data_IF_697304137576
#
_entry.id   IF_697304137576
#
_cell.length_a   1.000
_cell.length_b   1.000
_cell.length_c   1.000
_cell.angle_alpha   90.00
_cell.angle_beta   90.00
_cell.angle_gamma   90.00
#
_symmetry.space_group_name_H-M   'P 1'
#
loop_
_entity.id
_entity.type
_entity.pdbx_description
1 polymer ?
#
# COMPACT_ATOMS: atom_id res chain seq x y z
N UNK A 1 -20.67 23.68 -8.11
CA UNK A 1 -18.80 23.74 -8.23
C UNK A 1 -18.36 23.01 -7.18
N UNK A 2 -17.56 21.71 -7.74
CA UNK A 2 -17.06 21.09 -6.77
C UNK A 2 -15.58 22.26 -6.15
N UNK A 3 -14.99 22.13 -4.67
CA UNK A 3 -14.13 22.51 -4.56
C UNK A 3 -12.60 21.64 -4.84
N UNK A 4 -12.06 22.18 -5.84
CA UNK A 4 -10.46 21.57 -5.92
C UNK A 4 -9.90 20.61 -4.90
N UNK A 5 -10.23 19.39 -5.35
CA UNK A 5 -10.03 18.44 -4.01
C UNK A 5 -8.36 18.80 -4.18
N UNK A 6 -7.51 18.72 -3.22
CA UNK A 6 -6.26 18.55 -3.00
C UNK A 6 -5.68 17.07 -2.09
N UNK A 7 -4.77 16.07 -3.40
CA UNK A 7 -4.30 14.87 -2.56
C UNK A 7 -3.16 14.66 -1.77
N UNK A 8 -2.81 14.82 -1.08
CA UNK A 8 -1.89 14.11 -0.34
C UNK A 8 -1.61 12.56 -0.40
N UNK A 9 -0.70 11.98 -0.79
CA UNK A 9 -0.54 10.25 -0.73
C UNK A 9 0.41 9.86 0.05
N UNK A 10 -0.03 8.48 0.50
CA UNK A 10 0.61 7.61 1.36
C UNK A 10 0.78 6.55 0.62
N UNK A 11 2.05 6.15 0.03
CA UNK A 11 2.23 5.06 -0.92
C UNK A 11 3.46 4.13 -0.78
N UNK A 12 3.56 2.99 -0.97
CA UNK A 12 5.07 1.73 -0.45
C UNK A 12 4.93 1.53 -1.94
N UNK A 13 4.80 2.50 -3.25
CA UNK A 13 4.70 2.48 -4.64
C UNK A 13 5.37 0.66 -5.07
N UNK A 14 4.70 -0.21 -5.26
CA UNK A 14 4.58 -1.31 -5.94
C UNK A 14 3.82 -0.89 -7.50
N UNK A 15 3.47 -1.90 -8.16
CA UNK A 15 2.95 -2.01 -9.10
C UNK A 15 1.54 -1.29 -9.40
N UNK A 16 0.34 -1.66 -8.34
CA UNK A 16 -0.60 -1.05 -8.36
C UNK A 16 -0.80 0.62 -7.80
N UNK A 17 0.16 0.69 -7.26
CA UNK A 17 0.50 1.89 -6.76
C UNK A 17 1.08 3.19 -8.05
N UNK A 18 1.89 2.54 -8.67
CA UNK A 18 2.15 2.88 -9.98
C UNK A 18 1.09 3.46 -10.91
N UNK A 19 0.17 2.34 -11.20
CA UNK A 19 -1.17 2.88 -11.55
C UNK A 19 -2.13 3.63 -11.23
N UNK A 20 -2.26 3.74 -9.92
CA UNK A 20 -2.49 4.69 -9.12
C UNK A 20 -2.43 6.01 -9.20
N UNK A 21 -0.90 6.43 -9.33
CA UNK A 21 -0.37 7.91 -9.41
C UNK A 21 -0.39 8.07 -11.07
N UNK A 22 -0.66 6.76 -12.16
CA UNK A 22 -0.93 6.64 -13.34
C UNK A 22 -2.48 7.59 -13.64
N UNK A 23 -3.02 6.90 -13.08
CA UNK A 23 -4.92 6.79 -12.86
C UNK A 23 -5.17 8.71 -12.39
N UNK A 24 -4.35 8.77 -11.44
CA UNK A 24 -4.05 10.23 -11.00
C UNK A 24 -3.88 11.67 -11.62
N UNK A 25 -2.85 11.44 -12.20
CA UNK A 25 -2.37 12.17 -13.45
C UNK A 25 -3.15 11.87 -14.21
N UNK A 26 -3.43 11.05 -15.54
CA UNK A 26 -4.45 10.91 -16.10
C UNK A 26 -5.88 11.74 -15.55
N UNK A 27 -6.43 12.02 -14.55
CA UNK A 27 -7.56 12.55 -14.28
C UNK A 27 -7.31 14.03 -13.62
N UNK A 28 -5.87 14.85 -14.44
CA UNK A 28 -5.41 16.11 -13.81
C UNK A 28 -5.39 16.14 -12.04
N UNK A 29 -5.32 15.26 -11.54
CA UNK A 29 -5.76 15.31 -10.09
C UNK A 29 -4.55 16.31 -9.49
N UNK A 30 -4.86 17.13 -8.50
CA UNK A 30 -4.02 18.12 -7.90
C UNK A 30 -3.04 17.45 -6.46
N UNK A 31 -2.06 16.57 -6.67
CA UNK A 31 -1.37 16.05 -5.61
C UNK A 31 -0.08 17.24 -5.38
N UNK A 32 -0.71 17.38 -3.98
CA UNK A 32 0.22 17.99 -3.05
C UNK A 32 1.63 17.37 -2.99
N UNK A 33 1.35 16.17 -2.57
CA UNK A 33 3.21 15.48 -2.39
C UNK A 33 2.63 14.28 -2.40
N UNK A 34 3.75 12.86 -2.16
CA UNK A 34 3.50 11.68 -1.49
C UNK A 34 4.67 11.79 -1.01
N UNK A 35 3.97 11.20 0.25
CA UNK A 35 4.95 9.85 1.35
C UNK A 35 5.01 8.30 0.93
N UNK A 36 6.20 8.24 0.78
CA UNK A 36 6.86 7.02 0.09
C UNK A 36 7.17 6.21 1.50
N UNK A 37 6.56 4.93 1.55
CA UNK A 37 6.67 4.48 2.82
C UNK A 37 7.00 2.96 2.47
N UNK A 38 7.52 2.14 3.50
CA UNK A 38 8.03 0.52 3.25
C UNK A 38 6.31 -0.27 3.02
N UNK A 39 6.38 -1.01 2.39
CA UNK A 39 5.51 -2.23 2.59
C UNK A 39 5.70 -3.11 1.84
N UNK A 40 5.32 -3.29 0.04
CA UNK A 40 5.48 -4.08 -1.01
C UNK A 40 7.06 -3.82 -1.45
N UNK A 41 7.97 -3.08 -1.05
CA UNK A 41 9.29 -2.97 -0.90
C UNK A 41 9.94 -1.59 -0.12
N UNK A 42 11.18 -1.79 0.34
CA UNK A 42 11.38 -0.90 1.59
C UNK A 42 11.08 0.70 1.42
N UNK A 43 11.27 1.33 1.90
CA UNK A 43 10.75 3.10 2.16
C UNK A 43 11.43 3.26 0.61
N UNK A 44 12.77 3.40 0.89
CA UNK A 44 13.90 3.65 -0.01
C UNK A 44 13.65 3.20 -1.23
N UNK A 45 13.55 2.11 -1.67
CA UNK A 45 13.39 1.80 -2.64
C UNK A 45 11.95 2.43 -2.98
N UNK A 46 10.72 2.04 -2.60
CA UNK A 46 9.18 3.00 -2.59
C UNK A 46 9.81 4.36 -3.46
N UNK A 47 10.57 4.92 -2.58
CA UNK A 47 10.57 6.58 -3.04
C UNK A 47 11.28 6.58 -4.14
N UNK A 48 12.09 5.84 -4.58
CA UNK A 48 12.73 5.68 -6.38
C UNK A 48 11.78 5.19 -7.31
N UNK A 49 10.50 4.38 -7.01
CA UNK A 49 9.32 4.18 -7.36
C UNK A 49 8.80 4.99 -7.84
N UNK A 50 8.24 5.90 -6.74
CA UNK A 50 7.37 7.18 -6.80
C UNK A 50 8.01 8.23 -7.96
N UNK A 51 9.02 8.69 -7.44
CA UNK A 51 9.85 9.72 -8.67
C UNK A 51 10.36 8.92 -9.87
N UNK A 52 10.53 8.08 -9.85
CA UNK A 52 10.73 7.30 -11.16
C UNK A 52 9.40 7.74 -12.24
N UNK A 53 8.01 7.09 -11.46
CA UNK A 53 6.90 6.66 -12.36
C UNK A 53 6.55 8.12 -12.71
N UNK A 54 6.28 9.02 -11.48
CA UNK A 54 6.45 10.69 -11.64
C UNK A 54 7.41 11.39 -12.96
N UNK A 55 8.48 11.01 -12.56
CA UNK A 55 8.90 11.76 -13.74
C UNK A 55 8.61 10.82 -15.18
N UNK A 56 8.59 9.64 -15.16
CA UNK A 56 7.66 9.08 -16.86
C UNK A 56 6.00 9.53 -16.83
N UNK A 57 5.51 10.16 -15.99
CA UNK A 57 4.31 10.38 -16.15
C UNK A 57 4.53 12.06 -16.34
N UNK A 58 5.55 12.83 -16.77
CA UNK A 58 5.74 13.93 -16.83
C UNK A 58 5.43 15.23 -15.47
N UNK A 59 5.23 14.33 -14.19
CA UNK A 59 4.72 14.73 -13.30
C UNK A 59 6.44 15.07 -12.06
N UNK A 60 7.23 15.56 -12.50
CA UNK A 60 8.83 15.30 -11.73
C UNK A 60 8.30 16.30 -10.63
N UNK A 61 7.70 17.36 -10.96
CA UNK A 61 7.02 18.67 -9.89
C UNK A 61 6.60 18.23 -9.13
N UNK A 62 5.97 17.06 -8.62
CA UNK A 62 5.13 16.35 -6.90
C UNK A 62 6.51 16.45 -6.46
N UNK A 63 6.40 16.64 -5.24
CA UNK A 63 7.02 16.06 -3.85
C UNK A 63 7.36 15.33 -3.72
N UNK A 64 8.29 14.22 -3.42
CA UNK A 64 8.38 12.79 -2.81
C UNK A 64 9.11 13.14 -1.72
N UNK A 65 8.60 12.99 -0.47
CA UNK A 65 9.53 12.64 1.14
C UNK A 65 9.09 11.68 1.70
N UNK A 66 10.57 11.26 2.18
CA UNK A 66 10.99 10.18 2.49
C UNK A 66 10.25 9.78 3.91
N UNK A 67 8.80 8.66 3.81
CA UNK A 67 8.11 8.59 4.78
C UNK A 67 8.73 7.12 5.83
N UNK A 68 7.55 6.24 6.10
CA UNK A 68 8.04 5.37 7.62
C UNK A 68 8.92 4.40 7.24
N UNK A 69 9.73 3.68 7.51
CA UNK A 69 10.53 2.68 7.24
C UNK A 69 10.62 1.46 7.71
N UNK A 70 9.63 1.20 8.77
CA UNK A 70 9.51 0.26 9.54
C UNK A 70 7.81 0.59 10.06
N UNK A 71 7.18 -0.61 10.46
CA UNK A 71 6.34 -0.33 11.33
C UNK A 71 6.27 0.06 12.93
N UNK A 72 5.09 0.69 13.16
CA UNK A 72 5.20 0.96 14.68
C UNK A 72 5.26 0.24 15.59
N UNK A 73 5.05 -0.95 15.84
CA UNK A 73 5.55 -2.31 16.21
C UNK A 73 6.77 -3.16 16.10
N UNK A 74 7.35 -2.59 15.33
CA UNK A 74 8.83 -3.33 14.99
C UNK A 74 9.82 -2.21 14.43
N UNK A 75 11.21 -1.66 15.14
CA UNK A 75 12.23 -0.75 14.98
C UNK A 75 12.49 -1.37 13.19
N UNK A 76 12.37 -2.52 12.63
CA UNK A 76 13.27 -2.97 11.42
C UNK A 76 11.87 -3.53 10.61
N UNK A 77 12.05 -3.27 9.21
CA UNK A 77 11.26 -4.04 8.40
C UNK A 77 12.52 -4.90 7.36
N UNK A 78 11.29 -5.53 6.63
CA UNK A 78 12.02 -6.93 5.70
C UNK A 78 10.87 -7.03 4.94
N UNK A 79 10.96 -6.92 3.16
CA UNK A 79 10.34 -6.51 2.42
C UNK A 79 9.98 -8.04 2.21
N UNK A 80 8.34 -8.90 1.97
CA UNK A 80 8.35 -10.17 2.16
C UNK A 80 8.53 -10.49 0.63
N UNK A 81 9.07 -12.00 0.75
CA UNK A 81 9.48 -12.27 -0.93
C UNK A 81 7.81 -12.54 -1.53
N UNK A 82 6.65 -12.71 -0.85
CA UNK A 82 5.27 -13.14 -1.47
C UNK A 82 5.01 -11.70 -1.98
N UNK A 83 5.21 -10.58 -1.20
CA UNK A 83 5.09 -9.28 -1.94
C UNK A 83 5.18 -8.95 -3.55
N UNK A 84 6.92 -9.94 -3.62
CA UNK A 84 7.64 -9.68 -4.83
C UNK A 84 7.17 -10.28 -5.79
N UNK A 85 6.27 -11.47 -5.78
CA UNK A 85 5.58 -11.92 -6.69
C UNK A 85 4.58 -11.16 -7.49
N UNK A 86 4.23 -10.57 -6.93
CA UNK A 86 2.91 -9.57 -7.35
C UNK A 86 3.78 -7.88 -8.14
N UNK A 87 4.73 -8.02 -7.38
CA UNK A 87 5.26 -6.42 -7.65
C UNK A 87 6.50 -6.64 -8.11
N UNK A 88 7.55 -7.91 -8.37
CA UNK A 88 8.77 -7.45 -8.98
C UNK A 88 9.83 -7.38 -7.39
N UNK A 89 10.71 -7.79 -7.40
CA UNK A 89 11.92 -7.50 -6.77
C UNK A 89 12.19 -6.01 -6.57
N UNK A 90 11.81 -5.37 -7.40
CA UNK A 90 12.19 -3.80 -7.46
C UNK A 90 10.97 -2.91 -6.96
N UNK A 91 9.61 -3.37 -6.78
CA UNK A 91 8.31 -3.08 -7.16
C UNK A 91 7.87 -2.46 -8.19
N UNK A 92 8.56 -2.53 -9.45
CA UNK A 92 8.15 -2.29 -10.57
C UNK A 92 8.25 -3.03 -11.52
N UNK A 93 7.54 -4.44 -11.48
CA UNK A 93 8.00 -5.37 -12.28
C UNK A 93 9.29 -6.13 -12.78
N UNK A 94 10.20 -5.70 -11.91
CA UNK A 94 12.00 -5.99 -12.15
C UNK A 94 11.93 -5.21 -13.71
N UNK A 95 11.20 -4.40 -14.15
CA UNK A 95 11.70 -3.21 -15.07
C UNK A 95 13.30 -2.28 -15.30
N UNK A 96 14.13 -2.62 -15.72
CA UNK A 96 15.08 -1.99 -15.12
C UNK A 96 14.65 -0.29 -16.03
N UNK A 97 14.27 0.69 -15.30
CA UNK A 97 13.48 1.94 -16.06
C UNK A 97 14.84 2.39 -14.97
N UNK A 98 15.78 3.48 -15.43
CA UNK A 98 16.43 4.43 -15.00
C UNK A 98 17.93 3.89 -15.10
N UNK A 99 18.15 4.01 -13.23
CA UNK A 99 18.91 3.83 -12.88
C UNK A 99 18.89 2.67 -11.93
N UNK A 100 17.62 2.33 -11.72
CA UNK A 100 17.22 1.23 -11.02
C UNK A 100 17.54 -0.44 -11.63
N UNK A 101 19.07 -0.60 -10.94
CA UNK A 101 19.09 -2.16 -10.95
C UNK A 101 17.81 -3.14 -9.54
N UNK A 102 17.67 -4.25 -10.13
CA UNK A 102 16.62 -4.98 -8.94
C UNK A 102 17.67 -5.59 -7.92
N UNK A 103 17.42 -5.72 -7.03
CA UNK A 103 18.65 -5.93 -5.65
C UNK A 103 19.23 -6.85 -5.88
N UNK A 104 20.68 -7.16 -5.85
CA UNK A 104 20.67 -8.81 -5.86
C UNK A 104 20.57 -9.37 -4.90
N UNK A 105 20.16 -10.21 -4.95
CA UNK A 105 20.04 -11.43 -3.67
C UNK A 105 21.53 -12.01 -3.35
N UNK A 106 21.97 -12.18 -2.19
CA UNK A 106 22.85 -12.64 -2.19
C UNK A 106 22.61 -13.92 -0.80
N UNK A 107 22.73 -15.43 -1.11
CA UNK A 107 22.81 -16.21 -0.27
C UNK A 107 22.76 -16.03 1.10
N UNK A 108 21.77 -15.98 1.91
CA UNK A 108 22.84 -15.81 3.75
C UNK A 108 22.31 -14.69 4.07
N UNK A 109 22.02 -13.81 3.20
CA UNK A 109 21.40 -12.26 3.60
C UNK A 109 20.52 -11.69 3.52
N UNK A 110 19.92 -10.99 4.16
CA UNK A 110 18.44 -10.28 3.53
C UNK A 110 18.53 -8.62 3.94
N UNK A 111 18.45 -8.06 2.90
CA UNK A 111 18.09 -6.62 3.04
C UNK A 111 16.96 -6.06 3.98
N UNK A 112 17.09 -5.35 4.53
CA UNK A 112 16.08 -5.03 6.10
C UNK A 112 16.41 -3.60 5.84
N UNK A 113 15.17 -2.15 6.36
CA UNK A 113 15.36 -0.96 6.81
C UNK A 113 14.94 -0.54 8.32
N UNK A 114 15.67 0.59 8.85
CA UNK A 114 15.45 0.82 9.97
C UNK A 114 15.58 2.41 10.25
N UNK A 115 15.26 2.85 11.23
CA UNK A 115 15.42 4.50 11.15
C UNK A 115 16.65 5.35 10.68
N UNK A 116 17.88 4.24 10.14
CA UNK A 116 18.94 4.91 9.89
C UNK A 116 19.05 4.65 8.59
N UNK A 117 18.41 3.81 7.87
CA UNK A 117 18.55 3.91 6.82
C UNK A 117 18.35 1.76 5.77
N UNK A 118 19.21 1.65 4.95
CA UNK A 118 19.40 0.27 4.78
C UNK A 118 20.52 -0.36 5.48
N UNK A 119 19.82 -1.55 6.17
CA UNK A 119 21.09 -2.44 6.03
C UNK A 119 21.02 -3.89 5.52
N UNK A 120 22.18 -4.52 5.84
CA UNK A 120 22.09 -6.05 5.50
C UNK A 120 22.67 -6.75 6.54
N UNK A 121 21.64 -8.26 6.79
CA UNK A 121 22.13 -8.80 7.90
C UNK A 121 21.76 -10.37 7.84
N UNK A 122 22.53 -10.69 8.32
CA UNK A 122 23.30 -12.29 8.50
C UNK A 122 21.74 -13.17 9.58
N UNK A 123 21.64 -14.32 9.82
CA UNK A 123 21.47 -15.19 9.82
C UNK A 123 21.36 -15.07 11.38
N UNK A 124 23.04 -14.61 11.63
CA UNK A 124 23.58 -14.78 12.96
C UNK A 124 23.31 -13.20 13.50
N UNK A 125 23.15 -11.98 12.89
CA UNK A 125 22.52 -10.40 13.21
C UNK A 125 21.12 -10.78 13.63
N UNK A 126 20.28 -11.37 12.63
CA UNK A 126 18.98 -11.25 13.42
C UNK A 126 18.98 -12.07 14.83
N UNK A 127 19.19 -13.24 14.60
CA UNK A 127 19.35 -13.60 16.11
C UNK A 127 19.80 -12.80 17.01
N UNK A 128 20.83 -12.18 16.78
CA UNK A 128 21.66 -11.92 18.09
C UNK A 128 20.32 -10.12 18.40
N UNK A 129 19.75 -9.90 17.46
CA UNK A 129 18.73 -8.83 17.55
C UNK A 129 17.88 -9.04 18.46
N UNK A 130 16.96 -10.63 17.90
CA UNK A 130 15.87 -10.82 18.64
C UNK A 130 16.29 -10.96 20.39
N UNK A 131 17.67 -11.98 20.48
CA UNK A 131 18.07 -11.87 21.91
C UNK A 131 18.20 -10.16 22.40
N UNK A 132 18.35 -9.66 21.79
CA UNK A 132 18.68 -8.29 22.65
C UNK A 132 17.32 -7.75 22.82
N UNK A 133 16.03 -8.27 22.28
CA UNK A 133 14.87 -7.99 22.58
C UNK A 133 14.14 -6.97 20.99
N UNK A 134 14.97 -6.61 20.22
CA UNK A 134 14.41 -6.11 18.35
C UNK A 134 13.38 -6.72 17.95
N UNK A 135 12.47 -6.50 17.91
CA UNK A 135 11.46 -7.33 16.95
C UNK A 135 12.01 -6.31 15.95
N UNK A 136 11.71 -7.28 14.74
CA UNK A 136 12.02 -7.41 13.43
C UNK A 136 10.77 -7.90 12.59
N UNK A 137 9.92 -7.17 11.36
CA UNK A 137 8.98 -7.06 10.79
C UNK A 137 9.55 -7.81 9.53
N UNK A 138 8.74 -9.19 8.82
CA UNK A 138 9.26 -9.41 7.90
C UNK A 138 7.92 -9.22 7.14
N UNK A 139 7.38 -8.40 6.48
CA UNK A 139 6.04 -8.40 5.49
C UNK A 139 5.07 -8.13 6.32
N UNK A 140 5.08 -7.92 7.87
CA UNK A 140 3.78 -7.65 9.15
C UNK A 140 4.02 -8.79 9.86
N UNK A 141 4.43 -9.78 9.35
CA UNK A 141 4.93 -10.73 10.30
C UNK A 141 6.23 -11.13 11.39
N UNK A 142 6.39 -11.41 12.38
CA UNK A 142 7.30 -11.62 13.36
C UNK A 142 8.55 -12.52 12.83
N UNK A 143 9.68 -12.45 12.87
CA UNK A 143 10.89 -13.64 12.53
C UNK A 143 10.38 -14.48 12.92
N UNK A 144 10.17 -15.92 11.72
CA UNK A 144 10.28 -17.17 12.34
C UNK A 144 8.29 -17.23 12.31
N UNK A 145 7.49 -16.69 11.60
CA UNK A 145 6.49 -16.90 11.70
C UNK A 145 5.88 -18.07 10.32
N UNK A 146 5.55 -18.89 10.37
CA UNK A 146 4.99 -19.96 9.25
C UNK A 146 4.78 -19.33 7.88
N UNK A 147 3.99 -17.94 7.83
CA UNK A 147 3.45 -17.30 6.76
C UNK A 147 4.54 -15.97 6.14
N UNK A 148 5.57 -15.65 7.11
CA UNK A 148 6.45 -14.69 6.28
C UNK A 148 7.35 -15.66 5.28
N UNK A 149 7.67 -15.06 4.60
CA UNK A 149 8.71 -15.62 3.05
C UNK A 149 9.92 -14.97 2.80
N UNK A 150 10.71 -15.75 3.76
CA UNK A 150 12.41 -15.22 3.17
C UNK A 150 13.08 -16.31 2.79
N UNK A 151 13.40 -16.85 1.37
CA UNK A 151 13.97 -17.79 0.65
C UNK A 151 15.94 -17.50 0.47
N UNK A 152 16.11 -16.61 0.88
CA UNK A 152 17.54 -15.91 0.76
C UNK A 152 18.34 -16.31 2.34
N UNK A 153 17.22 -16.75 2.93
CA UNK A 153 17.66 -17.21 4.87
C UNK A 153 16.89 -18.28 4.84
N UNK A 154 16.88 -19.50 4.68
CA UNK A 154 15.68 -20.44 4.59
C UNK A 154 16.39 -21.11 6.78
N UNK A 155 17.25 -20.59 7.23
CA UNK A 155 17.60 -20.81 8.24
C UNK A 155 16.70 -19.92 9.24
N UNK A 156 16.22 -18.84 9.09
CA UNK A 156 14.89 -18.05 9.66
C UNK A 156 14.02 -18.61 10.06
N UNK A 157 13.46 -20.18 9.07
CA UNK A 157 12.19 -20.75 9.23
C UNK A 157 12.49 -22.27 10.03
N UNK A 158 13.88 -22.54 10.60
CA UNK A 158 13.88 -23.54 11.36
C UNK A 158 13.88 -23.57 12.86
N UNK A 159 12.21 -24.29 13.11
CA UNK A 159 12.11 -24.07 14.26
C UNK A 159 12.76 -24.39 15.78
N UNK A 160 14.26 -24.82 15.24
CA UNK A 160 15.05 -24.91 16.45
C UNK A 160 15.50 -23.37 16.74
N UNK A 161 14.89 -22.66 17.89
CA UNK A 161 15.37 -21.79 18.70
C UNK A 161 14.90 -20.23 18.09
N UNK A 162 14.07 -20.32 17.77
CA UNK A 162 13.65 -18.71 17.11
C UNK A 162 12.09 -18.99 18.22
N UNK A 163 11.95 -17.47 18.95
CA UNK A 163 10.96 -17.65 19.82
C UNK A 163 9.87 -17.59 18.64
N UNK A 164 8.74 -18.44 19.77
CA UNK A 164 7.33 -18.34 18.76
C UNK A 164 6.73 -17.13 19.23
N UNK A 165 5.27 -16.34 18.57
CA UNK A 165 4.87 -15.49 18.30
C UNK A 165 4.42 -15.01 19.49
N UNK A 166 4.13 -16.01 20.36
CA UNK A 166 3.49 -15.45 21.78
C UNK A 166 4.59 -15.32 22.72
N UNK A 167 5.93 -15.43 21.99
CA UNK A 167 7.21 -14.92 22.88
C UNK A 167 7.21 -13.68 22.47
N UNK A 168 7.45 -13.62 21.55
CA UNK A 168 7.95 -11.94 21.14
C UNK A 168 7.36 -10.64 21.58
N UNK A 169 6.41 -10.88 22.21
CA UNK A 169 5.41 -9.59 22.91
C UNK A 169 5.47 -8.84 22.33
N UNK A 170 5.04 -8.23 21.59
CA UNK A 170 4.89 -7.11 20.45
C UNK A 170 4.98 -5.76 21.66
N UNK A 171 5.97 -5.09 21.17
CA UNK A 171 6.64 -3.89 22.12
C UNK A 171 5.00 -3.13 22.33
N UNK A 172 5.34 -2.52 23.65
CA UNK A 172 3.71 -1.70 24.14
C UNK A 172 3.91 -0.12 23.87
N UNK A 173 5.61 0.11 23.12
CA UNK A 173 6.13 1.33 22.86
C UNK A 173 5.78 1.35 21.50
N UNK A 174 5.10 2.42 21.19
CA UNK A 174 5.17 2.57 19.84
C UNK A 174 6.70 3.16 19.17
N UNK A 175 7.43 2.79 18.37
CA UNK A 175 8.42 2.83 17.71
C UNK A 175 8.59 3.71 16.17
N UNK A 176 7.62 4.53 16.00
CA UNK A 176 7.38 5.28 14.63
C UNK A 176 7.66 6.78 14.65
N UNK A 177 8.86 7.06 14.43
CA UNK A 177 9.13 8.26 14.35
C UNK A 177 8.48 9.83 13.44
N UNK A 178 8.55 10.91 13.53
CA UNK A 178 7.78 11.84 12.87
C UNK A 178 9.12 11.52 11.79
N UNK A 179 8.31 11.18 10.82
CA UNK A 179 9.13 11.39 9.32
C UNK A 179 9.30 12.64 8.55
N UNK A 180 9.83 12.81 7.66
CA UNK A 180 9.45 13.91 6.38
C UNK A 180 8.13 13.71 5.45
N UNK A 181 7.57 12.47 5.22
CA UNK A 181 6.48 12.33 4.79
C UNK A 181 5.29 12.24 5.71
N UNK A 182 5.11 12.13 7.16
CA UNK A 182 3.92 12.21 7.70
C UNK A 182 3.95 13.64 8.40
N UNK A 183 5.21 14.69 7.91
CA UNK A 183 5.26 16.12 8.49
C UNK A 183 4.59 16.79 7.08
N UNK A 184 4.69 15.92 5.81
CA UNK A 184 4.32 16.50 4.83
C UNK A 184 2.32 16.35 4.44
N UNK A 185 2.17 15.51 5.17
CA UNK A 185 0.93 15.19 5.45
C UNK A 185 0.02 15.69 6.58
N UNK A 186 0.46 16.30 7.83
CA UNK A 186 0.38 17.59 8.75
C UNK A 186 0.11 18.47 8.15
N UNK A 187 1.46 19.38 7.55
CA UNK A 187 1.47 20.30 6.61
C UNK A 187 0.61 20.63 5.53
N UNK A 188 0.19 19.40 5.35
CA UNK A 188 -0.83 19.63 3.75
C UNK A 188 -2.24 19.66 4.96
N UNK A 189 -2.64 18.84 5.86
CA UNK A 189 -3.73 19.09 6.44
C UNK A 189 -3.73 20.79 7.23
N UNK A 190 -3.02 20.84 7.63
CA UNK A 190 -3.38 22.42 8.31
C UNK A 190 -3.39 23.51 7.39
N UNK A 191 -3.09 23.29 6.03
CA UNK A 191 -3.01 24.21 5.12
C UNK A 191 -4.16 23.86 4.22
N UNK A 192 -4.97 23.20 4.39
CA UNK A 192 -6.04 22.80 3.10
C UNK A 192 -7.72 22.21 3.91
N UNK A 193 -6.89 21.68 5.19
CA UNK A 193 -8.14 21.52 5.98
C UNK A 193 -9.62 20.51 5.31
N UNK A 194 -10.64 20.62 4.97
CA UNK A 194 -11.66 20.27 4.84
C UNK A 194 -11.81 19.96 3.17
N UNK A 195 -11.03 20.38 2.80
CA UNK A 195 -10.55 20.18 1.20
C UNK A 195 -9.17 19.55 0.49
N UNK A 196 -8.70 18.68 2.00
CA UNK A 196 -7.58 17.67 1.47
C UNK A 196 -8.13 16.13 1.62
N UNK A 197 -7.72 15.34 0.74
CA UNK A 197 -8.26 14.64 0.88
C UNK A 197 -6.60 13.31 0.85
N UNK A 198 -6.30 12.77 2.15
CA UNK A 198 -5.17 11.61 2.49
C UNK A 198 -5.87 10.52 1.56
N UNK A 199 -4.67 10.37 0.76
CA UNK A 199 -5.15 8.55 0.14
C UNK A 199 -4.17 7.71 0.42
N UNK A 200 -4.16 7.15 0.83
CA UNK A 200 -3.09 5.81 1.27
C UNK A 200 -3.43 4.42 0.70
N UNK A 201 -2.18 3.97 0.08
CA UNK A 201 -2.77 2.74 -0.42
C UNK A 201 -1.04 2.11 0.01
N UNK A 202 -0.58 2.05 0.64
CA UNK A 202 0.04 1.43 1.58
C UNK A 202 -0.06 1.24 3.39
N UNK A 203 1.05 0.82 3.99
CA UNK A 203 1.35 1.23 5.56
C UNK A 203 0.24 2.22 6.16
N UNK A 204 -0.57 2.22 7.09
CA UNK A 204 -0.86 3.01 7.39
C UNK A 204 -0.36 4.21 8.63
N UNK A 205 1.16 3.77 8.44
CA UNK A 205 2.06 4.20 9.47
C UNK A 205 2.00 6.01 9.51
N UNK A 206 2.20 6.03 8.29
CA UNK A 206 2.45 7.84 8.45
C UNK A 206 1.19 8.52 8.58
N UNK A 207 0.47 7.97 8.29
CA UNK A 207 -0.94 8.44 8.42
C UNK A 207 -1.27 8.95 10.33
N UNK A 208 -1.10 7.47 10.49
CA UNK A 208 -1.21 7.10 12.45
C UNK A 208 -0.29 8.40 12.58
N UNK A 209 1.12 8.33 12.65
CA UNK A 209 2.34 9.31 13.04
C UNK A 209 1.57 10.53 12.46
N UNK A 210 1.34 11.59 11.85
CA UNK A 210 0.36 12.64 11.39
C UNK A 210 -0.76 12.72 12.13
N UNK A 211 -1.79 11.92 12.50
CA UNK A 211 -2.88 12.08 13.52
C UNK A 211 -2.12 12.20 14.87
N UNK A 212 -1.24 11.38 15.01
CA UNK A 212 -0.48 11.65 16.47
C UNK A 212 -0.10 13.11 16.70
N UNK A 213 0.61 13.65 16.15
CA UNK A 213 1.41 14.71 16.03
C UNK A 213 0.39 16.42 16.15
N UNK A 214 -0.81 15.79 14.92
CA UNK A 214 -2.13 17.26 14.99
C UNK A 214 -3.13 16.55 14.69
N UNK A 215 -3.79 15.84 15.77
CA UNK A 215 -5.22 15.46 15.23
C UNK A 215 -6.30 16.50 15.11
N UNK A 216 -6.31 17.43 15.67
CA UNK A 216 -7.41 18.55 14.79
C UNK A 216 -6.93 19.12 13.55
N UNK A 217 -5.94 19.08 12.86
CA UNK A 217 -5.57 19.93 11.98
C UNK A 217 -5.84 18.31 10.64
N UNK A 218 -5.56 16.98 11.27
CA UNK A 218 -5.91 16.04 10.45
C UNK A 218 -6.49 15.58 10.22
N UNK A 219 -7.47 15.15 11.38
CA UNK A 219 -9.39 14.86 11.48
C UNK A 219 -9.92 15.68 10.45
N UNK A 220 -9.78 16.80 10.01
CA UNK A 220 -10.60 17.71 9.14
C UNK A 220 -10.12 17.24 7.82
N UNK A 221 -9.43 16.55 7.82
CA UNK A 221 -9.44 15.53 5.83
C UNK A 221 -9.74 14.79 5.93
N UNK A 222 -10.33 14.36 4.59
CA UNK A 222 -10.93 13.00 5.02
C UNK A 222 -9.79 12.46 4.69
N UNK A 223 -10.02 10.74 4.64
CA UNK A 223 -9.01 9.78 4.60
C UNK A 223 -9.44 9.04 3.62
N UNK A 224 -9.01 8.56 2.74
CA UNK A 224 -9.54 7.26 1.69
C UNK A 224 -8.28 6.25 1.70
N UNK A 225 -8.13 5.19 1.90
CA UNK A 225 -7.01 4.17 2.06
C UNK A 225 -7.65 2.61 1.27
N UNK A 226 -6.71 1.98 0.97
CA UNK A 226 -6.76 0.69 0.28
C UNK A 226 -6.17 0.11 1.50
N UNK A 227 -7.16 -0.94 1.78
CA UNK A 227 -6.65 -2.31 2.94
C UNK A 227 -7.79 -3.04 3.88
N UNK A 228 -7.41 -4.06 4.04
CA UNK A 228 -8.73 -4.64 4.94
C UNK A 228 -9.59 -5.72 3.96
N UNK A 229 -9.96 -5.99 4.58
CA UNK A 229 -11.73 -6.55 4.49
C UNK A 229 -12.44 -7.28 5.31
N UNK A 230 -13.83 -7.02 5.32
CA UNK A 230 -14.64 -7.05 5.67
C UNK A 230 -15.58 -8.60 5.70
N UNK A 231 -15.94 -8.79 4.59
CA UNK A 231 -16.88 -9.75 4.16
C UNK A 231 -16.83 -11.05 3.53
N UNK A 232 -15.03 -10.89 2.83
CA UNK A 232 -14.72 -11.56 2.46
C UNK A 232 -13.50 -12.22 2.75
N UNK A 233 -13.00 -13.11 2.42
CA UNK A 233 -11.24 -13.60 2.61
C UNK A 233 -10.06 -12.76 2.20
N UNK A 234 -9.09 -12.34 3.03
CA UNK A 234 -8.05 -11.68 2.92
C UNK A 234 -7.21 -12.79 1.63
N UNK A 235 -6.36 -11.86 1.28
CA UNK A 235 -4.70 -12.15 0.73
C UNK A 235 -3.59 -12.60 1.89
N UNK A 236 -3.58 -12.55 2.99
CA UNK A 236 -2.58 -12.98 3.55
C UNK A 236 -3.06 -13.24 5.18
N UNK A 237 -2.22 -13.85 5.93
CA UNK A 237 -2.40 -14.49 7.18
C UNK A 237 -3.49 -15.70 6.99
N UNK A 238 -3.40 -16.55 6.56
CA UNK A 238 -4.36 -17.56 6.47
C UNK A 238 -5.52 -17.06 5.81
N UNK A 239 -5.49 -16.15 4.69
CA UNK A 239 -6.64 -15.29 4.05
C UNK A 239 -7.36 -14.83 5.02
N UNK A 240 -7.05 -14.51 6.35
CA UNK A 240 -7.72 -13.23 7.07
C UNK A 240 -7.65 -11.92 7.02
N UNK A 241 -6.45 -11.96 6.88
CA UNK A 241 -5.93 -10.11 6.88
C UNK A 241 -5.56 -9.71 5.41
N UNK A 242 -5.40 -8.58 5.24
CA UNK A 242 -5.14 -7.66 4.26
C UNK A 242 -3.52 -7.38 4.42
N UNK A 243 -2.79 -7.15 3.28
CA UNK A 243 -1.87 -6.69 3.27
C UNK A 243 -0.75 -5.52 4.04
N UNK A 244 -1.51 -4.51 3.81
CA UNK A 244 -1.31 -3.40 4.58
C UNK A 244 -1.97 -2.89 5.88
N UNK A 245 -2.87 -3.20 5.60
CA UNK A 245 -3.10 -3.88 7.16
C UNK A 245 -2.73 -4.14 8.56
N UNK A 246 -1.66 -5.54 7.87
CA UNK A 246 -1.20 -6.80 8.32
C UNK A 246 0.35 -6.50 8.30
N UNK A 247 0.90 -5.28 7.55
CA UNK A 247 1.69 -4.80 7.62
C UNK A 247 2.36 -3.58 9.29
N UNK A 248 1.06 -2.95 9.80
CA UNK A 248 0.92 -2.06 10.96
C UNK A 248 -0.71 -2.33 11.30
N UNK A 249 -0.82 -3.38 11.62
CA UNK A 249 -2.21 -3.73 12.39
C UNK A 249 -2.80 -2.46 13.62
N UNK A 250 -1.18 -1.97 14.28
CA UNK A 250 -1.92 -1.21 15.81
C UNK A 250 -1.70 0.30 15.17
N UNK A 251 -1.27 0.58 13.80
CA UNK A 251 -1.03 1.94 12.96
C UNK A 251 -2.57 2.06 12.66
N UNK A 252 -2.59 0.88 11.98
CA UNK A 252 -4.25 0.57 11.34
C UNK A 252 -5.83 0.82 12.26
N UNK A 253 -5.15 -0.10 13.57
CA UNK A 253 -6.35 0.23 14.32
C UNK A 253 -6.39 1.80 15.26
N UNK A 254 -5.26 3.07 15.27
CA UNK A 254 -5.19 3.85 15.66
C UNK A 254 -5.92 4.61 14.85
N UNK A 255 -5.63 4.74 13.35
CA UNK A 255 -6.72 5.42 12.21
C UNK A 255 -8.27 5.02 12.77
N UNK A 256 -8.30 3.75 12.59
CA UNK A 256 -9.88 3.49 12.39
C UNK A 256 -10.65 4.19 13.71
N UNK A 257 -9.76 4.17 15.00
CA UNK A 257 -10.49 5.00 16.17
C UNK A 257 -9.79 6.01 15.92
N UNK A 258 -9.67 6.91 14.97
CA UNK A 258 -8.96 8.26 15.37
C UNK A 258 -10.60 9.24 15.21
N UNK A 259 -11.87 8.90 14.95
CA UNK A 259 -12.50 9.71 14.40
C UNK A 259 -12.43 10.75 13.03
N UNK A 260 -12.02 10.44 12.64
CA UNK A 260 -11.97 11.10 11.27
C UNK A 260 -12.44 10.80 9.70
N UNK A 261 -13.17 11.17 8.85
CA UNK A 261 -13.78 11.19 7.66
C UNK A 261 -12.92 10.06 7.08
N UNK A 262 -13.44 8.59 7.20
CA UNK A 262 -12.21 7.33 6.86
C UNK A 262 -13.29 7.23 5.90
N UNK A 263 -13.10 6.49 4.61
CA UNK A 263 -13.19 5.57 3.80
C UNK A 263 -12.46 4.24 3.56
N UNK A 264 -13.02 3.30 3.70
CA UNK A 264 -12.04 1.57 3.55
C UNK A 264 -12.28 1.45 2.76
N UNK A 265 -11.35 1.17 1.46
CA UNK A 265 -11.37 0.48 0.15
C UNK A 265 -11.02 -0.57 0.45
N UNK A 266 -11.18 -2.01 0.76
CA UNK A 266 -10.56 -3.11 1.09
C UNK A 266 -11.11 -4.16 -0.15
N UNK A 267 -10.56 -5.69 0.26
CA UNK A 267 -10.56 -6.39 -0.74
C UNK A 267 -12.11 -6.77 -1.02
N UNK A 268 -13.15 -6.56 -0.73
CA UNK A 268 -14.77 -6.80 -0.94
C UNK A 268 -14.84 -6.00 -2.08
N UNK A 269 -14.51 -5.22 -2.34
CA UNK A 269 -14.73 -4.13 -3.46
C UNK A 269 -13.20 -4.32 -4.52
N UNK A 270 -12.09 -4.32 -4.45
CA UNK A 270 -11.20 -4.54 -5.08
C UNK A 270 -10.71 -5.47 -5.67
N UNK A 271 -11.10 -6.96 -5.54
CA UNK A 271 -11.58 -8.22 -6.08
C UNK A 271 -12.45 -8.39 -6.94
N UNK A 272 -13.25 -7.19 -7.15
CA UNK A 272 -14.57 -7.44 -8.48
C UNK A 272 -13.76 -5.98 -9.67
N UNK A 273 -12.79 -6.03 -9.54
CA UNK A 273 -12.14 -4.57 -10.18
C UNK A 273 -10.63 -4.94 -11.18
N UNK A 274 -11.63 -6.27 -11.80
CA UNK A 274 -10.29 -6.90 -12.62
C UNK A 274 -9.68 -6.84 -13.98
N UNK A 275 -8.68 -5.98 -13.84
CA UNK A 275 -7.98 -5.37 -15.47
C UNK A 275 -7.07 -6.75 -16.07
N UNK A 276 -7.74 -6.75 -16.93
CA UNK A 276 -7.18 -8.01 -17.76
C UNK A 276 -6.29 -7.62 -19.15
N UNK A 277 -5.71 -8.62 -20.05
CA UNK A 277 -4.87 -8.66 -20.77
C UNK A 277 -5.73 -8.28 -22.17
N UNK A 278 -6.84 -8.20 -22.14
CA UNK A 278 -7.28 -6.73 -23.10
C UNK A 278 -7.58 -5.73 -23.01
N UNK A 279 -7.55 -5.36 -22.10
CA UNK A 279 -7.93 -3.77 -21.32
C UNK A 279 -6.49 -3.33 -21.48
N UNK A 280 -5.30 -3.97 -21.39
CA UNK A 280 -4.13 -3.58 -21.50
C UNK A 280 -3.38 -3.17 -22.64
N UNK A 281 -3.84 -4.11 -23.60
CA UNK A 281 -3.53 -4.49 -25.34
C UNK A 281 -4.39 -2.90 -25.68
N UNK A 282 -5.23 -2.39 -25.43
CA UNK A 282 -5.62 -1.44 -25.26
C UNK A 282 -4.68 0.09 -25.44
N UNK A 283 -3.97 0.36 -24.45
CA UNK A 283 -2.94 1.35 -24.26
C UNK A 283 -1.77 1.14 -24.84
N UNK A 284 -1.54 -0.08 -25.98
CA UNK A 284 -0.30 -0.35 -27.16
C UNK A 284 -1.13 -0.45 -28.49
N UNK A 285 -2.60 -0.40 -28.76
CA UNK A 285 -3.66 -0.47 -30.05
C UNK A 285 -3.45 0.89 -30.68
N UNK A 286 -2.33 2.15 -30.33
CA UNK A 286 -2.44 3.12 -31.36
C UNK A 286 -1.12 3.31 -31.93
N UNK A 287 -0.21 2.46 -31.69
CA UNK A 287 1.26 2.68 -32.38
C UNK A 287 1.08 2.62 -33.89
N UNK A 288 1.25 3.92 -34.66
CA UNK A 288 1.27 4.12 -35.85
C UNK A 288 3.00 4.57 -35.86
N UNK A 289 3.53 4.64 -36.97
CA UNK A 289 5.40 4.16 -36.96
C UNK A 289 5.37 5.78 -36.97
N UNK A 290 4.99 6.53 -36.74
CA UNK A 290 5.37 7.96 -36.05
C UNK A 290 4.84 8.45 -34.67
N UNK A 291 4.47 7.46 -33.95
CA UNK A 291 3.98 7.68 -32.37
C UNK A 291 5.00 8.52 -31.30
N UNK A 292 5.04 9.74 -31.01
CA UNK A 292 5.92 10.09 -30.06
C UNK A 292 6.45 9.44 -29.13
N UNK A 293 7.92 9.39 -29.01
CA UNK A 293 8.76 8.64 -28.42
C UNK A 293 8.57 8.43 -26.73
N UNK A 294 7.98 9.76 -26.19
CA UNK A 294 7.47 9.73 -24.58
C UNK A 294 6.38 8.69 -24.40
N UNK A 295 5.24 9.14 -25.42
CA UNK A 295 4.06 7.97 -25.54
C UNK A 295 4.15 6.43 -25.07
N UNK A 296 4.89 5.64 -26.22
CA UNK A 296 5.26 4.87 -26.57
C UNK A 296 6.16 4.49 -25.20
N UNK A 297 6.86 4.97 -24.78
CA UNK A 297 7.58 4.41 -23.58
C UNK A 297 6.29 4.89 -22.31
N UNK A 298 5.78 5.47 -22.19
CA UNK A 298 4.64 5.34 -21.11
C UNK A 298 3.69 4.00 -20.86
N UNK A 299 3.43 3.93 -22.40
CA UNK A 299 2.39 3.30 -22.57
C UNK A 299 2.94 1.64 -22.07
N UNK A 300 4.33 1.16 -23.05
CA UNK A 300 4.79 0.44 -22.73
C UNK A 300 5.28 0.02 -21.33
N UNK A 301 5.83 0.94 -20.25
CA UNK A 301 5.91 0.70 -19.18
C UNK A 301 4.46 0.12 -18.25
N UNK A 302 3.48 1.05 -18.07
CA UNK A 302 2.22 0.95 -17.52
C UNK A 302 1.64 -0.60 -18.43
N UNK A 303 1.83 -0.88 -19.29
CA UNK A 303 1.50 -2.06 -19.73
C UNK A 303 2.23 -3.49 -19.13
N UNK A 304 3.74 -3.02 -19.26
CA UNK A 304 4.61 -4.29 -18.12
C UNK A 304 4.52 -4.53 -17.00
N UNK A 305 4.33 -3.52 -16.40
CA UNK A 305 3.34 -3.10 -15.07
C UNK A 305 2.24 -4.08 -14.95
N UNK A 306 1.32 -4.27 -15.70
CA UNK A 306 -0.06 -4.49 -15.89
C UNK A 306 0.21 -6.20 -15.98
N UNK A 307 0.60 -6.33 -17.30
CA UNK A 307 1.05 -8.09 -17.70
C UNK A 307 1.82 -8.52 -16.33
N UNK A 308 2.72 -7.83 -15.47
CA UNK A 308 3.60 -8.64 -14.44
C UNK A 308 2.56 -9.15 -13.51
N UNK A 309 1.84 -8.04 -12.85
CA UNK A 309 0.72 -8.62 -12.03
C UNK A 309 -0.18 -8.98 -12.49
N UNK A 310 -0.83 -9.30 -13.30
CA UNK A 310 -1.90 -10.17 -14.29
C UNK A 310 -1.48 -11.66 -14.14
N UNK A 311 -0.27 -11.88 -14.73
CA UNK A 311 0.21 -13.22 -14.52
C UNK A 311 0.59 -13.78 -12.80
N UNK A 312 0.76 -12.88 -12.19
CA UNK A 312 1.32 -13.49 -10.80
C UNK A 312 -0.06 -13.44 -10.27
N UNK A 313 -1.01 -12.95 -10.01
CA UNK A 313 -2.32 -12.81 -10.05
C UNK A 313 -3.15 -14.04 -10.38
N UNK A 314 -2.81 -14.04 -11.78
CA UNK A 314 -3.72 -15.64 -12.53
C UNK A 314 -2.79 -16.78 -11.92
N UNK A 315 -1.91 -16.82 -11.81
CA UNK A 315 -1.03 -17.97 -10.80
C UNK A 315 -1.14 -18.39 -9.99
N UNK A 316 -1.55 -17.30 -9.09
CA UNK A 316 -2.10 -17.31 -7.36
C UNK A 316 -3.05 -18.02 -7.08
N UNK A 317 -4.60 -17.88 -7.63
CA UNK A 317 -5.55 -17.61 -7.20
C UNK A 317 -6.69 -17.98 -8.56
N UNK A 318 -7.82 -18.98 -8.78
CA UNK A 318 -8.80 -19.22 -9.98
C UNK A 318 -9.22 -17.63 -9.80
N UNK A 319 -9.74 -16.85 -8.96
CA UNK A 319 -10.79 -16.13 -8.99
C UNK A 319 -10.23 -14.81 -9.79
N UNK A 320 -8.86 -14.85 -9.68
CA UNK A 320 -7.93 -13.88 -10.75
C UNK A 320 -8.08 -14.36 -11.96
N UNK A 321 -8.62 -15.29 -13.00
CA UNK A 321 -8.61 -15.98 -13.77
C UNK A 321 -8.97 -14.51 -14.80
N UNK A 322 -9.59 -13.76 -14.89
CA UNK A 322 -9.57 -12.81 -15.37
C UNK A 322 -8.78 -11.48 -15.74
N UNK A 323 -7.73 -10.84 -14.52
CA UNK A 323 -7.04 -10.20 -14.50
C UNK A 323 -6.33 -9.84 -12.97
N UNK A 324 -5.88 -8.83 -13.19
CA UNK A 324 -5.09 -8.16 -11.65
C UNK A 324 -6.44 -7.93 -11.16
N UNK A 325 -6.58 -7.65 -10.08
CA UNK A 325 -6.94 -6.58 -9.44
C UNK A 325 -6.64 -5.01 -9.08
N UNK A 326 -7.51 -4.14 -9.70
CA UNK A 326 -6.96 -2.58 -9.47
C UNK A 326 -7.35 -2.18 -8.06
N UNK A 327 -6.30 -2.20 -6.90
CA UNK A 327 -6.51 -2.48 -5.48
C UNK A 327 -6.48 -1.01 -5.71
N UNK A 328 -5.19 -0.21 -5.36
CA UNK A 328 -5.00 1.17 -5.14
C UNK A 328 -5.45 2.25 -6.18
N UNK A 329 -5.51 1.61 -7.36
CA UNK A 329 -6.52 2.47 -8.08
C UNK A 329 -7.84 3.12 -8.14
N UNK A 330 -8.33 2.22 -7.16
CA UNK A 330 -10.00 2.04 -7.01
C UNK A 330 -9.70 3.18 -5.94
N UNK A 331 -9.31 3.13 -4.82
CA UNK A 331 -8.82 3.88 -3.75
C UNK A 331 -8.53 5.20 -4.03
N UNK A 332 -7.64 5.38 -5.44
CA UNK A 332 -7.37 6.68 -5.77
C UNK A 332 -8.44 7.31 -6.48
N UNK A 333 -9.18 6.46 -7.31
CA UNK A 333 -10.25 6.89 -8.14
C UNK A 333 -11.62 7.06 -7.09
N UNK A 334 -11.79 6.50 -5.65
CA UNK A 334 -13.03 7.06 -4.84
C UNK A 334 -12.17 7.98 -4.13
N UNK A 335 -11.23 8.80 -3.88
CA UNK A 335 -10.40 9.63 -3.67
C UNK A 335 -11.34 10.86 -4.21
N UNK A 336 -11.24 11.15 -5.54
CA UNK A 336 -12.07 11.86 -6.76
C UNK A 336 -13.30 11.95 -7.21
N UNK A 337 -13.86 10.91 -6.55
CA UNK A 337 -14.95 10.12 -7.10
C UNK A 337 -15.80 9.37 -6.14
N UNK A 338 -16.51 9.68 -4.77
CA UNK A 338 -16.63 8.82 -4.26
C UNK A 338 -18.04 7.76 -4.76
N UNK A 339 -18.60 8.06 -5.64
CA UNK A 339 -20.10 7.48 -5.75
C UNK A 339 -19.37 6.36 -6.76
N UNK A 340 -18.44 5.70 -7.34
CA UNK A 340 -17.63 4.58 -7.58
C UNK A 340 -17.89 3.54 -7.15
N UNK A 341 -18.38 3.98 -5.24
CA UNK A 341 -18.91 2.44 -4.44
C UNK A 341 -19.84 2.86 -3.78
N UNK A 342 -20.61 2.22 -3.15
CA UNK A 342 -21.38 2.22 -2.14
C UNK A 342 -21.34 1.53 -0.94
N UNK A 343 -20.98 2.31 0.28
CA UNK A 343 -20.54 2.37 1.23
C UNK A 343 -21.33 1.62 2.48
N UNK A 344 -20.97 0.95 3.87
CA UNK A 344 -21.67 0.74 4.76
C UNK A 344 -20.52 1.39 5.76
N UNK A 345 -21.59 1.78 6.91
CA UNK A 345 -21.18 2.80 7.52
C UNK A 345 -21.23 2.23 9.13
N UNK A 346 -19.95 1.79 9.63
CA UNK A 346 -19.78 0.88 10.69
C UNK A 346 -18.33 1.41 11.05
N UNK A 347 -18.50 1.66 12.51
CA UNK A 347 -17.23 2.12 13.46
C UNK A 347 -16.35 0.37 13.01
N UNK A 348 -14.81 0.56 12.66
CA UNK A 348 -14.11 -0.16 12.67
C UNK A 348 -13.10 -0.40 13.77
N UNK A 349 -12.29 -1.65 13.31
CA UNK A 349 -11.36 -1.62 14.75
C UNK A 349 -10.37 -2.98 13.78
N UNK A 350 -8.87 -2.64 13.92
CA UNK A 350 -8.48 -3.75 13.83
C UNK A 350 -7.65 -4.55 14.91
N UNK A 351 -8.10 -5.73 14.96
CA UNK A 351 -7.32 -7.13 15.72
C UNK A 351 -6.08 -6.59 15.91
N UNK A 352 -5.33 -6.68 16.79
CA UNK A 352 -4.14 -6.27 17.35
C UNK A 352 -3.14 -7.61 18.14
N UNK A 353 -4.35 -9.28 18.53
CA UNK A 353 -3.70 -9.54 19.30
C UNK A 353 -4.11 -11.01 18.55
N UNK A 354 -3.04 -12.22 18.38
CA UNK A 354 -3.48 -13.35 18.27
C UNK A 354 -3.93 -14.24 19.17
N UNK A 355 -5.12 -15.46 19.50
CA UNK A 355 -5.02 -16.23 20.46
C UNK A 355 -6.95 -16.49 20.70
N UNK A 356 -6.83 -17.33 21.31
CA UNK A 356 -8.00 -18.02 22.20
C UNK A 356 -8.90 -16.65 22.66
N UNK A 357 -10.59 -16.29 21.62
CA UNK A 357 -10.75 -15.33 22.79
C UNK A 357 -10.42 -14.00 21.98
N UNK A 358 -9.85 -13.80 21.67
CA UNK A 358 -8.97 -12.41 20.91
C UNK A 358 -9.05 -12.44 19.26
N UNK A 359 -8.87 -13.24 18.58
CA UNK A 359 -8.67 -13.34 17.22
C UNK A 359 -7.56 -13.57 16.65
N UNK A 360 -7.78 -12.66 15.42
CA UNK A 360 -6.24 -12.98 14.48
C UNK A 360 -5.94 -11.39 14.62
N UNK A 361 -4.43 -11.14 14.65
CA UNK A 361 -3.86 -9.71 14.36
C UNK A 361 -3.51 -9.54 13.09
N UNK A 362 -4.49 -8.18 12.53
CA UNK A 362 -4.33 -7.52 11.42
C UNK A 362 -6.04 -7.75 10.93
N UNK A 363 -6.61 -8.46 11.10
CA UNK A 363 -8.22 -8.29 10.86
C UNK A 363 -8.80 -7.16 10.90
N UNK A 364 -9.40 -6.87 9.77
CA UNK A 364 -10.50 -5.49 9.83
C UNK A 364 -11.78 -6.45 10.23
N UNK A 365 -12.54 -5.71 11.44
CA UNK A 365 -13.78 -5.99 11.77
C UNK A 365 -14.71 -5.08 12.13
N UNK A 366 -15.78 -4.77 12.51
CA UNK A 366 -16.52 -3.46 13.61
C UNK A 366 -16.16 -3.68 14.70
N UNK A 367 -16.13 -2.67 15.28
CA UNK A 367 -15.92 -2.01 16.63
C UNK A 367 -17.08 -2.85 17.22
N UNK A 368 -17.12 -3.89 18.26
CA UNK A 368 -18.44 -4.71 19.06
C UNK A 368 -18.82 -3.27 20.22
N UNK A 369 -17.98 -2.90 20.82
CA UNK A 369 -17.98 -2.08 22.03
C UNK A 369 -18.35 -0.26 21.16
N UNK A 370 -18.49 0.19 19.90
CA UNK A 370 -19.14 1.07 19.75
C UNK A 370 -21.02 1.19 19.56
N UNK A 371 -21.54 2.04 20.30
CA UNK A 371 -22.99 1.90 20.19
C UNK A 371 -23.51 1.96 18.68
N UNK A 372 -24.40 1.42 18.23
CA UNK A 372 -24.76 0.93 16.54
C UNK A 372 -25.69 2.45 16.54
N UNK A 373 -25.78 3.75 17.38
CA UNK A 373 -26.48 4.51 17.41
C UNK A 373 -25.99 6.16 16.84
N UNK A 374 -24.42 5.56 17.02
CA UNK A 374 -23.56 6.84 16.68
C UNK A 374 -23.70 7.16 15.26
N UNK A 375 -23.56 8.50 15.10
CA UNK A 375 -22.43 8.67 13.59
C UNK A 375 -21.50 8.41 13.26
N UNK A 376 -21.21 7.38 12.86
CA UNK A 376 -19.64 6.76 12.40
C UNK A 376 -19.11 7.54 11.34
N UNK A 377 -17.34 8.06 11.94
CA UNK A 377 -16.72 8.38 10.72
C UNK A 377 -15.90 7.50 9.80
N UNK A 378 -16.40 6.28 10.25
CA UNK A 378 -15.59 5.18 9.09
C UNK A 378 -16.75 3.99 8.21
N UNK A 379 -16.25 4.28 6.78
CA UNK A 379 -17.29 3.95 5.55
C UNK A 379 -16.78 3.03 5.12
N UNK A 380 -17.36 1.91 5.02
CA UNK A 380 -16.50 0.34 4.56
C UNK A 380 -17.06 0.25 3.04
N UNK A 381 -16.40 0.53 2.41
CA UNK A 381 -16.91 0.06 0.67
C UNK A 381 -17.44 -1.35 0.35
N UNK A 382 -18.58 -1.81 -0.02
CA UNK A 382 -19.07 -3.30 -0.17
C UNK A 382 -19.34 -3.40 -1.89
N UNK A 383 -19.98 -1.93 -2.16
CA UNK A 383 -20.68 -1.96 -4.00
C UNK A 383 -19.84 -1.76 -4.85
N UNK A 384 -19.55 -1.75 -5.80
CA UNK A 384 -18.96 -1.11 -6.90
C UNK A 384 -19.29 -2.05 -8.13
N UNK A 385 -19.64 -1.44 -9.06
CA UNK A 385 -19.52 -1.31 -10.75
C UNK A 385 -17.99 -1.51 -11.13
N UNK A 386 -17.68 -2.89 -10.58
CA UNK A 386 -16.03 -3.31 -10.67
C UNK A 386 -15.72 -3.45 -12.70
N UNK A 387 -16.63 -3.84 -13.49
CA UNK A 387 -16.55 -3.78 -14.98
C UNK A 387 -16.23 -2.25 -15.61
N UNK A 388 -17.47 -1.14 -14.92
CA UNK A 388 -17.65 -0.05 -15.14
C UNK A 388 -16.00 0.92 -14.70
N UNK A 389 -15.56 0.92 -13.90
CA UNK A 389 -14.32 1.41 -13.08
C UNK A 389 -13.20 0.40 -13.96
N UNK A 390 -13.06 -0.51 -14.98
CA UNK A 390 -12.06 -1.13 -15.03
C UNK A 390 -12.04 -0.55 -16.41
N UNK A 391 -13.18 -0.04 -17.30
CA UNK A 391 -13.44 0.62 -18.35
C UNK A 391 -13.05 2.23 -18.32
N UNK A 392 -13.37 2.63 -17.22
CA UNK A 392 -13.17 4.30 -16.47
C UNK A 392 -11.33 4.54 -16.93
N UNK A 393 -11.41 3.58 -15.87
CA UNK A 393 -9.84 3.82 -15.55
C UNK A 393 -9.28 3.25 -17.10
N UNK A 394 -9.22 2.19 -17.81
CA UNK A 394 -8.15 1.66 -18.92
C UNK A 394 -8.81 3.06 -20.15
N UNK A 395 -10.28 3.77 -20.35
CA UNK A 395 -10.47 5.10 -20.48
C UNK A 395 -9.40 6.05 -20.24
N UNK A 396 -9.47 6.56 -18.80
CA UNK A 396 -8.68 7.80 -18.44
C UNK A 396 -6.94 7.18 -18.50
N UNK A 397 -6.07 6.19 -18.71
CA UNK A 397 -4.96 5.70 -18.86
C UNK A 397 -4.89 6.33 -21.18
N UNK A 398 -5.79 5.58 -21.63
CA UNK A 398 -5.72 5.54 -23.08
C UNK A 398 -5.83 7.42 -23.55
N UNK A 399 -6.41 7.91 -23.11
CA UNK A 399 -6.51 9.27 -22.88
C UNK A 399 -5.27 10.12 -22.96
N UNK A 400 -5.23 9.63 -21.43
CA UNK A 400 -3.69 10.74 -21.44
C UNK A 400 -2.69 10.25 -22.48
N UNK A 401 -2.47 8.76 -22.37
CA UNK A 401 -1.58 8.12 -23.59
C UNK A 401 -1.38 9.48 -25.34
N UNK A 402 -2.65 9.05 -25.42
CA UNK A 402 -2.91 10.03 -26.65
C UNK A 402 -2.89 11.43 -26.23
N UNK A 403 -2.49 11.72 -25.19
CA UNK A 403 -1.84 13.32 -25.00
C UNK A 403 -0.53 13.89 -24.93
N UNK A 404 0.20 12.67 -24.43
CA UNK A 404 1.62 12.64 -24.76
C UNK A 404 2.15 12.64 -26.22
N UNK A 405 1.15 12.73 -27.39
CA UNK A 405 1.88 12.64 -28.65
C UNK A 405 1.64 13.81 -29.47
#
# INVERSE_FOLDING_TARGET
>A
MTVPQHLVLSMDTGVDDALALAYLVASDAHIVGVSATYGNVLQQQAARNTRTVLAMLGRADVPVSDGARHPSWAPMFVADAGCARFHGRNGLADLRIGVCATPKERPGLVIASDDDGVVTLSAADVGALIRQGHAISVGGYPVGDPHAELPTIPEFFTRAGLATPEKLGFPDEDCSPMTDGARLIVDAARRYGDALTIVATGPLTDVDVALRADPDAVRRARIVFMGGTLTQEGNCYDLVCETNVLQDPEAADRVLRAHADTTMIGLDVTHRCLLGPADVARWLAGEGEAGACKRRHVAFLLASLANFSIRANRASDPIFAAGMPLHDPLAAAVALDPSLVTTFDLPMIVETRTGDGVGVRGRTIGDPRAALDDATDTHVALGVDGAGFVRRFTDAIAGFLASLG
#
